data_IF_684323989336
#
_entry.id   IF_684323989336
#
_cell.length_a   1.000
_cell.length_b   1.000
_cell.length_c   1.000
_cell.angle_alpha   90.00
_cell.angle_beta   90.00
_cell.angle_gamma   90.00
#
_symmetry.space_group_name_H-M   'P 1'
#
loop_
_entity.id
_entity.type
_entity.pdbx_description
1 polymer ?
#
# COMPACT_ATOMS: atom_id res chain seq x y z
N UNK A 1 -19.28 14.60 -6.73
CA UNK A 1 -18.17 15.12 -5.89
C UNK A 1 -16.81 14.39 -5.43
N UNK A 2 -16.02 14.96 -6.24
CA UNK A 2 -14.48 14.01 -5.92
C UNK A 2 -14.28 13.45 -4.12
N UNK A 3 -13.66 12.84 -3.95
CA UNK A 3 -12.99 11.99 -2.35
C UNK A 3 -12.29 12.99 -2.22
N UNK A 4 -12.39 14.08 -0.90
CA UNK A 4 -11.30 14.97 -0.64
C UNK A 4 -10.15 14.22 -0.20
N UNK A 5 -9.68 13.25 -0.08
CA UNK A 5 -8.68 12.41 0.66
C UNK A 5 -8.84 11.12 1.34
N UNK A 6 -8.10 10.42 0.32
CA UNK A 6 -8.10 9.07 0.93
C UNK A 6 -7.72 8.49 2.11
N UNK A 7 -6.57 9.50 2.94
CA UNK A 7 -5.80 9.37 4.26
C UNK A 7 -6.67 9.77 5.33
N UNK A 8 -7.89 9.44 5.31
CA UNK A 8 -8.64 9.75 6.48
C UNK A 8 -9.34 8.00 6.67
N UNK A 9 -9.42 7.94 7.96
CA UNK A 9 -9.87 6.28 8.87
C UNK A 9 -11.14 5.57 8.03
N UNK A 10 -11.92 6.38 7.49
CA UNK A 10 -13.31 5.85 6.83
C UNK A 10 -12.48 5.48 5.74
N UNK A 11 -11.79 6.10 5.16
CA UNK A 11 -11.22 5.49 3.46
C UNK A 11 -10.45 5.04 3.33
N UNK A 12 -9.16 4.75 4.31
CA UNK A 12 -8.36 3.49 5.21
C UNK A 12 -9.25 2.45 4.66
N UNK A 13 -10.12 2.35 5.85
CA UNK A 13 -10.83 1.10 6.12
C UNK A 13 -11.74 0.67 4.80
N UNK A 14 -12.15 1.68 3.70
CA UNK A 14 -12.57 1.05 2.80
C UNK A 14 -11.50 0.46 1.76
N UNK A 15 -10.03 1.32 1.57
CA UNK A 15 -9.61 0.21 1.39
C UNK A 15 -8.59 -0.47 1.32
N UNK A 16 -8.68 -0.92 2.90
CA UNK A 16 -8.48 -2.54 3.15
C UNK A 16 -8.98 -3.36 3.09
N UNK A 17 -10.51 -3.10 3.21
CA UNK A 17 -11.86 -3.59 2.80
C UNK A 17 -11.45 -4.38 1.32
N UNK A 18 -10.80 -3.57 0.30
CA UNK A 18 -10.87 -3.83 -1.11
C UNK A 18 -9.61 -5.09 -0.95
N UNK A 19 -8.34 -4.53 -0.44
CA UNK A 19 -7.67 -5.51 -0.68
C UNK A 19 -7.69 -6.65 0.13
N UNK A 20 -8.62 -6.94 0.87
CA UNK A 20 -9.09 -8.20 1.76
C UNK A 20 -10.15 -8.74 0.60
N UNK A 21 -10.84 -8.10 -0.12
CA UNK A 21 -11.49 -8.50 -1.42
C UNK A 21 -10.69 -9.17 -1.92
N UNK A 22 -9.98 -8.62 -2.16
CA UNK A 22 -8.79 -9.22 -3.41
C UNK A 22 -8.17 -10.22 -2.76
N UNK A 23 -7.49 -10.31 -1.92
CA UNK A 23 -6.90 -11.67 -1.80
C UNK A 23 -7.64 -12.78 -1.46
N UNK A 24 -8.67 -13.26 -2.27
CA UNK A 24 -8.83 -14.13 -1.99
C UNK A 24 -8.76 -14.74 -3.99
N UNK A 25 -7.90 -14.06 -4.78
CA UNK A 25 -7.16 -14.11 -6.13
C UNK A 25 -5.85 -15.09 -5.78
N UNK A 26 -5.63 -16.22 -6.63
CA UNK A 26 -4.65 -17.42 -6.65
C UNK A 26 -3.26 -16.41 -7.38
N UNK A 27 -3.81 -15.96 -8.43
CA UNK A 27 -3.11 -15.61 -9.46
C UNK A 27 -2.79 -14.28 -9.52
N UNK A 28 -3.02 -13.30 -9.25
CA UNK A 28 -2.99 -11.48 -8.49
C UNK A 28 -2.81 -11.55 -6.92
N UNK A 29 -1.67 -11.02 -6.56
CA UNK A 29 -1.37 -11.23 -5.24
C UNK A 29 -0.98 -8.82 -5.06
N UNK A 30 -1.53 -8.22 -3.87
CA UNK A 30 -1.09 -7.17 -3.70
C UNK A 30 -0.12 -7.27 -2.65
N UNK A 31 1.06 -7.25 -2.76
CA UNK A 31 2.47 -7.28 -1.78
C UNK A 31 3.06 -5.99 -0.98
N UNK A 32 2.40 -4.70 -1.67
CA UNK A 32 2.54 -3.64 -0.86
C UNK A 32 1.45 -2.84 -1.73
N UNK A 33 1.05 -1.55 -0.17
CA UNK A 33 0.24 -0.66 -0.70
C UNK A 33 0.60 0.56 0.24
N UNK A 34 0.33 1.31 -0.64
CA UNK A 34 0.41 3.18 0.01
C UNK A 34 -0.82 4.11 -0.10
N UNK A 35 -1.39 4.32 0.64
CA UNK A 35 -2.36 4.96 0.22
C UNK A 35 -1.85 6.48 0.60
N UNK A 36 -1.97 7.66 -0.80
CA UNK A 36 -2.37 8.46 -0.78
C UNK A 36 -3.30 9.82 -0.50
N UNK A 37 -3.11 11.16 -0.76
CA UNK A 37 -4.36 11.81 -0.20
C UNK A 37 -4.88 11.55 -1.50
N UNK A 38 -4.31 11.37 -2.60
CA UNK A 38 -5.22 11.34 -4.09
C UNK A 38 -5.48 9.94 -4.97
N UNK A 39 -4.05 9.70 -4.38
CA UNK A 39 -3.96 8.22 -5.51
C UNK A 39 -3.37 6.97 -4.64
N UNK A 40 -3.44 5.69 -4.63
CA UNK A 40 -3.08 4.40 -4.18
C UNK A 40 -1.55 3.64 -5.01
N UNK A 41 -0.71 3.88 -4.24
CA UNK A 41 0.53 3.13 -4.84
C UNK A 41 0.20 1.30 -4.95
N UNK A 42 0.56 0.65 -5.55
CA UNK A 42 0.20 -0.77 -5.81
C UNK A 42 1.66 -1.52 -5.86
N UNK A 43 2.34 -2.34 -4.99
CA UNK A 43 3.16 -3.28 -5.45
C UNK A 43 3.08 -4.61 -5.43
N UNK A 44 2.61 -5.23 -7.13
CA UNK A 44 1.76 -6.27 -7.32
C UNK A 44 2.57 -7.36 -7.39
N UNK A 45 1.98 -8.69 -7.64
CA UNK A 45 2.60 -9.96 -8.57
C UNK A 45 1.43 -10.53 -9.02
N UNK A 46 1.51 -11.05 -10.48
CA UNK A 46 0.59 -11.65 -11.08
C UNK A 46 1.25 -12.33 -12.11
N UNK A 47 0.17 -13.90 -12.39
CA UNK A 47 1.09 -14.90 -12.76
C UNK A 47 0.92 -14.76 -14.79
N UNK A 48 0.16 -13.32 -14.89
CA UNK A 48 -0.02 -13.06 -16.32
C UNK A 48 -0.36 -11.74 -16.71
N UNK A 49 -0.14 -10.94 -18.08
CA UNK A 49 -0.90 -9.51 -17.96
C UNK A 49 -2.14 -9.53 -17.93
N UNK A 50 -3.19 -10.95 -18.12
CA UNK A 50 -4.89 -10.70 -18.07
C UNK A 50 -5.21 -10.88 -16.42
N UNK A 51 -4.10 -11.96 -15.77
CA UNK A 51 -4.59 -12.04 -14.47
C UNK A 51 -4.06 -10.40 -13.80
N UNK A 52 -3.08 -9.93 -14.29
CA UNK A 52 -3.02 -8.29 -13.81
C UNK A 52 -3.86 -7.21 -14.13
N UNK A 53 -4.37 -7.62 -14.96
CA UNK A 53 -5.91 -6.61 -15.45
C UNK A 53 -6.86 -6.81 -14.82
N UNK A 54 -7.49 -7.98 -14.65
CA UNK A 54 -7.94 -8.67 -13.85
C UNK A 54 -8.65 -8.69 -12.46
N UNK A 55 -7.35 -8.70 -11.84
CA UNK A 55 -6.70 -8.51 -10.25
C UNK A 55 -7.18 -6.57 -9.66
N UNK A 56 -6.25 -6.25 -11.24
CA UNK A 56 -6.50 -4.28 -10.69
C UNK A 56 -8.07 -3.98 -11.30
N UNK A 57 -9.16 -4.79 -12.35
CA UNK A 57 -10.39 -4.07 -12.45
C UNK A 57 -11.09 -4.54 -10.76
N UNK A 58 -10.68 -5.47 -10.40
CA UNK A 58 -11.60 -5.88 -9.21
C UNK A 58 -11.20 -5.03 -8.30
N UNK A 59 -10.04 -5.03 -7.73
CA UNK A 59 -9.32 -4.17 -6.69
C UNK A 59 -10.52 -2.59 -6.80
N UNK A 60 -10.14 -2.17 -8.26
CA UNK A 60 -10.84 -0.48 -8.41
C UNK A 60 -12.33 -0.79 -8.07
N UNK A 61 -13.37 -1.62 -8.81
CA UNK A 61 -14.36 -1.73 -8.28
C UNK A 61 -14.67 -2.39 -6.96
N UNK A 62 -13.45 -3.02 -5.88
CA UNK A 62 -14.43 -3.21 -4.70
C UNK A 62 -14.17 -1.87 -4.03
N UNK A 63 -13.17 -1.25 -4.21
CA UNK A 63 -12.30 0.17 -3.57
C UNK A 63 -13.47 1.00 -3.85
N UNK A 64 -14.38 0.96 -4.74
CA UNK A 64 -14.91 2.48 -5.31
C UNK A 64 -16.20 1.89 -4.48
N UNK A 65 -16.75 0.76 -4.76
CA UNK A 65 -17.22 0.46 -3.58
C UNK A 65 -18.00 0.49 -2.59
N UNK A 66 -17.02 0.32 -1.95
CA UNK A 66 -16.34 0.78 -0.35
C UNK A 66 -16.24 1.96 -0.09
N UNK A 67 -15.43 2.78 -0.93
CA UNK A 67 -15.58 4.22 -0.94
C UNK A 67 -16.65 4.62 -0.71
N UNK A 68 -17.47 4.32 -1.92
CA UNK A 68 -18.83 5.04 -1.72
C UNK A 68 -19.71 5.01 -0.58
N UNK A 69 -19.43 3.86 -0.28
CA UNK A 69 -20.44 3.40 1.15
C UNK A 69 -19.89 4.52 2.15
N UNK A 70 -18.35 4.87 2.15
CA UNK A 70 -18.02 5.14 3.73
C UNK A 70 -18.60 6.60 3.34
N UNK A 71 -17.89 7.42 2.51
CA UNK A 71 -18.88 8.46 1.86
C UNK A 71 -19.38 9.13 1.91
N UNK A 72 -20.66 7.91 1.97
CA UNK A 72 -22.32 8.58 1.93
C UNK A 72 -22.65 7.81 3.28
N UNK A 73 -22.10 7.46 4.30
CA UNK A 73 -22.72 7.33 5.86
C UNK A 73 -22.71 8.90 6.47
N UNK A 74 -24.04 8.22 6.76
CA UNK A 74 -24.48 9.78 7.78
C UNK A 74 -24.89 11.00 7.05
N UNK A 75 -24.75 10.80 5.86
CA UNK A 75 -25.52 11.69 4.84
C UNK A 75 -27.01 11.90 4.41
N UNK A 76 -27.42 13.30 4.38
CA UNK A 76 -28.55 12.80 3.99
C UNK A 76 -29.19 12.33 2.07
N UNK A 77 -29.73 12.11 1.99
CA UNK A 77 -29.89 11.37 0.48
C UNK A 77 -29.42 10.11 -0.12
N UNK A 78 -29.68 9.63 -1.28
CA UNK A 78 -29.40 8.48 -1.96
C UNK A 78 -27.59 8.38 -1.83
N UNK A 79 -26.87 7.06 -1.72
CA UNK A 79 -25.78 6.23 -1.42
C UNK A 79 -25.26 6.72 -3.08
N UNK A 80 -24.13 7.48 -2.93
CA UNK A 80 -23.39 7.86 -3.77
C UNK A 80 -22.78 6.51 -4.62
N UNK A 81 -22.76 6.72 -5.52
CA UNK A 81 -22.59 5.83 -6.88
C UNK A 81 -21.67 6.43 -8.14
N UNK A 82 -20.92 5.26 -8.78
CA UNK A 82 -20.01 5.81 -9.87
C UNK A 82 -18.55 5.34 -9.75
N UNK A 83 -17.89 5.99 -11.00
CA UNK A 83 -16.58 5.95 -10.62
C UNK A 83 -15.77 6.73 -9.40
N UNK A 84 -14.98 6.31 -8.59
CA UNK A 84 -14.09 6.94 -7.67
C UNK A 84 -12.48 7.06 -8.21
N UNK A 85 -12.16 6.24 -9.00
CA UNK A 85 -10.76 5.90 -10.13
C UNK A 85 -11.00 6.66 -11.42
N UNK A 86 -10.92 7.96 -12.01
CA UNK A 86 -11.11 8.59 -13.05
C UNK A 86 -10.58 7.49 -14.47
N UNK A 87 -9.38 7.34 -14.13
CA UNK A 87 -8.47 6.52 -15.20
C UNK A 87 -8.22 5.30 -14.76
N UNK A 88 -7.23 4.89 -15.68
CA UNK A 88 -7.09 3.57 -15.61
C UNK A 88 -5.72 3.28 -14.66
N UNK A 89 -5.30 2.20 -14.82
CA UNK A 89 -4.22 2.30 -13.36
C UNK A 89 -2.52 2.68 -14.69
N UNK A 90 -1.65 3.14 -14.45
CA UNK A 90 -0.50 2.94 -14.84
C UNK A 90 0.35 2.07 -14.16
N UNK A 91 1.11 0.77 -14.77
CA UNK A 91 1.56 0.05 -14.90
C UNK A 91 3.37 -0.05 -15.40
N UNK A 92 3.89 -0.21 -14.41
CA UNK A 92 5.33 -0.54 -14.58
C UNK A 92 6.38 -1.87 -14.30
N UNK A 93 6.79 -2.63 -14.77
CA UNK A 93 7.32 -3.52 -14.89
C UNK A 93 8.82 -3.91 -14.07
N UNK A 94 8.65 -4.71 -12.92
CA UNK A 94 10.01 -4.70 -12.27
C UNK A 94 10.90 -5.67 -12.81
N UNK A 95 11.68 -5.47 -13.01
CA UNK A 95 12.83 -6.63 -13.81
C UNK A 95 14.11 -6.64 -13.15
N UNK A 96 14.39 -5.68 -12.17
CA UNK A 96 15.95 -5.93 -11.97
C UNK A 96 15.81 -5.98 -10.43
N UNK A 97 17.00 -5.89 -9.43
CA UNK A 97 16.57 -5.98 -8.03
C UNK A 97 17.23 -4.86 -7.77
N UNK A 98 17.58 -3.67 -8.32
CA UNK A 98 17.70 -2.21 -8.00
C UNK A 98 16.20 -1.53 -8.17
N UNK A 99 15.52 -1.69 -9.45
CA UNK A 99 14.08 -1.33 -9.42
C UNK A 99 13.59 -1.85 -8.26
N UNK A 100 13.29 -3.37 -8.07
CA UNK A 100 12.47 -4.01 -6.77
C UNK A 100 13.00 -3.21 -5.48
N UNK A 101 14.51 -2.55 -5.36
CA UNK A 101 14.72 -1.57 -3.80
C UNK A 101 13.79 -0.38 -4.18
N UNK A 102 13.92 -0.01 -5.24
CA UNK A 102 13.82 1.83 -5.57
C UNK A 102 12.24 1.72 -5.46
N UNK A 103 11.12 0.45 -6.16
CA UNK A 103 9.87 0.62 -5.94
C UNK A 103 9.73 0.50 -4.30
N UNK A 104 10.11 -0.79 -4.03
CA UNK A 104 9.76 -1.07 -2.34
C UNK A 104 9.82 0.35 -1.44
N UNK A 105 11.27 0.82 -1.74
CA UNK A 105 11.47 2.36 -0.82
C UNK A 105 10.17 3.07 -1.28
N UNK A 106 10.15 3.24 -2.47
CA UNK A 106 9.00 4.40 -3.16
C UNK A 106 7.45 4.33 -2.27
N UNK A 107 6.70 2.70 -2.68
CA UNK A 107 5.77 2.39 -1.76
C UNK A 107 5.82 2.55 -0.41
N UNK A 108 6.44 2.26 0.32
CA UNK A 108 6.39 2.31 1.76
C UNK A 108 6.72 3.20 2.37
N UNK A 109 7.64 4.11 1.98
CA UNK A 109 8.49 5.49 2.23
C UNK A 109 7.48 7.08 2.00
N UNK A 110 6.92 6.86 0.80
CA UNK A 110 6.22 7.70 -0.35
C UNK A 110 5.40 8.64 0.79
N UNK A 111 4.85 8.34 1.63
CA UNK A 111 4.58 9.53 2.59
C UNK A 111 5.56 10.91 3.69
N UNK A 112 6.65 9.90 3.12
CA UNK A 112 8.08 11.10 3.56
C UNK A 112 8.17 11.91 2.51
N UNK A 113 8.15 11.73 0.78
CA UNK A 113 8.44 12.59 -0.10
C UNK A 113 7.03 13.72 -0.13
N UNK A 114 6.03 13.21 0.25
CA UNK A 114 4.95 14.05 0.11
C UNK A 114 4.94 15.16 1.53
N UNK A 115 5.91 15.24 2.01
CA UNK A 115 6.10 15.53 3.90
C UNK A 115 4.76 15.26 4.65
N UNK A 116 4.13 14.42 4.49
CA UNK A 116 3.01 14.01 5.51
C UNK A 116 3.58 12.98 6.52
N UNK A 117 4.93 12.84 6.64
CA UNK A 117 4.94 12.65 7.76
C UNK A 117 5.25 14.12 9.10
N UNK A 118 5.50 14.53 8.37
CA UNK A 118 5.89 16.18 9.21
C UNK A 118 4.79 16.54 9.76
N UNK A 119 3.60 16.47 9.13
CA UNK A 119 2.05 17.22 9.79
C UNK A 119 1.38 15.45 10.42
N UNK A 120 1.99 14.09 10.45
CA UNK A 120 1.33 13.65 11.66
C UNK A 120 2.24 13.54 12.33
N UNK A 121 1.25 12.59 13.71
CA UNK A 121 1.45 12.78 14.93
C UNK A 121 2.34 11.39 14.94
N UNK A 122 2.05 10.66 13.75
CA UNK A 122 3.04 9.30 13.59
C UNK A 122 3.93 9.62 13.45
N UNK A 123 4.73 10.49 12.97
CA UNK A 123 6.12 11.10 12.87
C UNK A 123 7.17 9.94 13.60
N UNK A 124 6.70 10.02 15.15
CA UNK A 124 7.11 9.28 16.17
C UNK A 124 7.54 7.81 15.96
N UNK A 125 6.22 7.24 15.17
CA UNK A 125 6.37 5.82 14.58
C UNK A 125 7.59 5.01 13.71
N UNK A 126 7.74 6.08 12.86
CA UNK A 126 8.76 6.28 12.03
C UNK A 126 8.29 5.30 10.57
N UNK A 127 7.08 4.73 10.61
CA UNK A 127 5.92 4.31 9.59
C UNK A 127 4.95 4.68 9.00
N UNK A 128 4.36 4.70 8.18
CA UNK A 128 3.07 5.27 7.61
C UNK A 128 2.04 4.41 7.43
N UNK A 129 0.90 4.96 8.50
CA UNK A 129 -0.16 3.75 8.39
C UNK A 129 -1.38 3.78 7.75
N UNK A 130 -1.17 4.97 6.69
CA UNK A 130 -1.84 4.94 5.46
C UNK A 130 -1.23 3.73 4.22
N UNK A 131 0.03 2.85 5.08
CA UNK A 131 0.93 2.14 3.90
C UNK A 131 0.41 0.53 5.03
N UNK A 132 1.46 -0.34 3.68
CA UNK A 132 1.69 -1.73 4.40
C UNK A 132 3.21 -1.66 5.02
N UNK A 133 3.40 -0.55 5.37
CA UNK A 133 5.24 -0.55 5.94
C UNK A 133 5.34 -0.95 7.32
N UNK A 134 4.37 -0.88 7.77
CA UNK A 134 4.09 -2.00 9.12
C UNK A 134 4.25 -3.25 9.39
N UNK A 135 3.98 -3.52 7.98
CA UNK A 135 3.69 -5.53 7.67
C UNK A 135 5.31 -5.42 6.83
N UNK A 136 6.09 -4.62 6.46
CA UNK A 136 7.77 -5.07 6.00
C UNK A 136 8.61 -5.34 6.81
N UNK A 137 8.89 -6.83 6.92
CA UNK A 137 10.04 -7.32 7.88
C UNK A 137 11.60 -7.00 7.22
N UNK A 138 11.15 -6.28 6.29
CA UNK A 138 12.94 -5.97 5.74
C UNK A 138 13.58 -4.51 5.96
N UNK A 139 12.96 -3.67 7.24
CA UNK A 139 13.56 -2.25 7.18
C UNK A 139 15.14 -2.54 7.69
N UNK A 140 16.23 -1.97 7.41
CA UNK A 140 17.36 -1.79 8.11
C UNK A 140 17.61 -1.98 9.66
N UNK A 141 16.65 -1.12 9.93
CA UNK A 141 16.75 -0.89 11.34
C UNK A 141 16.35 -1.94 11.98
N UNK A 142 15.81 -3.48 11.50
CA UNK A 142 15.44 -4.50 12.24
C UNK A 142 16.78 -5.56 11.84
N UNK A 143 17.70 -5.42 11.22
CA UNK A 143 18.26 -6.22 10.90
C UNK A 143 19.65 -7.24 12.00
N UNK A 144 19.07 -6.58 13.11
CA UNK A 144 19.63 -7.47 14.20
C UNK A 144 18.66 -8.23 14.69
N UNK A 145 17.47 -8.15 14.45
CA UNK A 145 16.19 -8.96 14.86
C UNK A 145 15.73 -10.23 14.50
N UNK A 146 15.08 -11.13 15.13
CA UNK A 146 14.73 -12.27 14.28
C UNK A 146 13.88 -11.98 13.41
N UNK A 147 14.01 -12.53 12.18
CA UNK A 147 12.73 -12.46 11.23
C UNK A 147 11.17 -12.74 11.74
N UNK A 148 10.69 -13.68 13.05
CA UNK A 148 10.16 -14.18 13.33
C UNK A 148 9.24 -12.87 14.57
N UNK A 149 10.07 -12.04 14.62
CA UNK A 149 9.98 -10.96 16.24
C UNK A 149 9.79 -9.54 15.18
N UNK A 150 10.25 -9.73 13.91
CA UNK A 150 10.33 -7.95 12.99
C UNK A 150 9.07 -7.97 13.71
N UNK A 151 7.49 -8.08 13.06
CA UNK A 151 6.36 -7.80 13.23
C UNK A 151 6.03 -7.21 14.64
N UNK A 152 6.44 -7.44 15.38
CA UNK A 152 6.13 -7.55 17.08
C UNK A 152 6.72 -6.02 17.77
N UNK A 153 8.08 -5.32 16.67
CA UNK A 153 8.38 -4.33 16.84
C UNK A 153 7.77 -2.87 16.61
N UNK A 154 6.81 -3.10 16.12
CA UNK A 154 5.50 -2.16 15.25
C UNK A 154 4.87 -2.16 16.45
N UNK A 155 4.81 -0.94 17.02
CA UNK A 155 3.26 -0.97 18.01
C UNK A 155 2.29 0.33 17.09
N UNK A 156 1.28 -0.27 16.90
CA UNK A 156 0.25 0.40 16.71
C UNK A 156 -0.65 0.89 17.27
N UNK A 157 -1.27 1.71 17.96
CA UNK A 157 -2.92 1.87 18.48
C UNK A 157 -3.49 0.58 18.19
N UNK A 158 -4.37 0.31 19.50
CA UNK A 158 -5.19 -0.56 19.53
C UNK A 158 -6.20 -0.53 18.63
N UNK A 159 -6.87 0.57 18.02
CA UNK A 159 -7.55 0.71 16.97
C UNK A 159 -7.26 0.79 15.64
N UNK A 160 -5.80 0.16 15.06
CA UNK A 160 -5.41 0.18 14.11
C UNK A 160 -5.10 -0.97 13.35
N UNK A 161 -6.56 -1.80 12.04
CA UNK A 161 -6.23 -2.53 11.45
C UNK A 161 -4.86 -2.70 10.17
N UNK A 162 -3.97 -2.94 10.41
CA UNK A 162 -2.93 -2.96 9.12
C UNK A 162 -3.74 -3.43 7.45
N UNK A 163 -2.90 -3.07 7.19
CA UNK A 163 -3.77 -3.45 5.28
C UNK A 163 -3.14 -4.95 5.21
N UNK A 164 -4.12 -5.41 4.59
CA UNK A 164 -4.26 -6.90 4.15
C UNK A 164 -3.15 -6.93 3.04
N UNK A 165 -2.11 -7.45 2.91
CA UNK A 165 -0.84 -7.57 1.87
C UNK A 165 -0.82 -9.14 1.74
N UNK A 166 -0.20 -9.93 1.03
CA UNK A 166 0.97 -10.81 0.74
C UNK A 166 1.63 -11.01 1.08
N UNK A 167 2.70 -12.30 0.86
CA UNK A 167 4.45 -12.49 0.81
C UNK A 167 4.13 -12.78 -0.22
N UNK A 168 5.45 -11.70 -1.07
CA UNK A 168 5.96 -11.74 -2.04
C UNK A 168 6.43 -13.07 -2.37
N UNK A 169 6.01 -13.86 -3.69
CA UNK A 169 6.31 -15.56 -3.96
C UNK A 169 7.60 -14.80 -5.10
N UNK A 170 8.02 -13.84 -5.83
CA UNK A 170 8.82 -13.79 -6.87
C UNK A 170 10.30 -13.65 -6.16
N UNK A 171 11.51 -13.97 -6.71
CA UNK A 171 12.53 -13.68 -6.14
C UNK A 171 13.10 -12.39 -6.05
N UNK A 172 12.88 -11.70 -6.96
CA UNK A 172 13.06 -10.31 -6.83
C UNK A 172 12.61 -9.57 -5.54
N UNK A 173 11.09 -9.81 -5.61
CA UNK A 173 10.59 -9.24 -4.39
C UNK A 173 10.82 -9.66 -3.09
N UNK A 174 10.78 -10.87 -2.79
CA UNK A 174 11.36 -12.04 -1.27
C UNK A 174 12.87 -11.61 -0.89
N UNK A 175 14.02 -10.88 -1.88
CA UNK A 175 15.27 -11.86 -1.81
C UNK A 175 16.60 -10.73 -2.51
N UNK A 176 15.81 -10.47 -4.02
CA UNK A 176 16.72 -9.81 -4.97
C UNK A 176 16.72 -8.55 -5.09
N UNK A 177 15.72 -8.12 -3.66
CA UNK A 177 16.25 -6.47 -3.59
C UNK A 177 17.16 -5.96 -2.44
N UNK A 178 17.52 -6.76 -1.99
CA UNK A 178 18.32 -6.89 -1.23
C UNK A 178 20.20 -6.64 -1.70
N UNK A 179 20.30 -6.77 -2.70
CA UNK A 179 21.32 -6.60 -3.56
C UNK A 179 21.85 -6.00 -3.96
N UNK A 180 20.65 -4.43 -4.25
CA UNK A 180 20.52 -2.76 -4.16
C UNK A 180 20.84 -2.22 -2.67
N UNK A 181 20.83 -2.97 -1.74
CA UNK A 181 21.34 -2.49 -0.39
C UNK A 181 20.01 -2.31 0.21
N UNK A 182 20.04 -2.30 1.60
CA UNK A 182 19.09 -1.86 2.52
C UNK A 182 17.84 -1.25 2.22
N UNK A 183 17.15 -1.01 3.02
CA UNK A 183 15.47 0.21 3.10
C UNK A 183 15.98 0.57 4.33
N UNK A 184 16.09 1.76 4.69
CA UNK A 184 15.70 2.43 6.14
C UNK A 184 13.99 3.03 5.90
N UNK A 185 14.02 2.95 7.47
CA UNK A 185 12.54 4.41 7.73
C UNK A 185 12.51 5.27 7.64
N UNK A 186 13.63 5.99 7.95
CA UNK A 186 14.32 7.48 7.58
C UNK A 186 13.81 7.49 6.04
N UNK A 187 14.25 6.72 4.96
CA UNK A 187 14.58 7.33 3.62
C UNK A 187 13.66 8.12 3.00
N UNK A 188 14.29 8.99 2.52
CA UNK A 188 12.77 9.82 1.84
C UNK A 188 13.45 9.41 -0.05
N UNK A 189 12.22 8.73 -0.38
CA UNK A 189 12.30 7.92 -1.69
C UNK A 189 12.75 9.22 -2.73
N UNK A 190 14.02 9.56 -3.80
CA UNK A 190 13.78 10.38 -4.64
C UNK A 190 13.07 10.17 -6.13
N UNK A 191 12.64 11.24 -6.73
CA UNK A 191 12.08 11.08 -7.62
C UNK A 191 12.37 10.53 -8.71
N UNK A 192 11.74 9.03 -9.23
CA UNK A 192 12.18 8.40 -10.43
C UNK A 192 12.72 9.30 -11.61
N UNK A 193 13.91 9.41 -11.92
CA UNK A 193 14.49 9.82 -13.64
C UNK A 193 14.16 9.45 -14.47
#
# INVERSE_FOLDING_TARGET
>A
EAVRSLRRRHTYQAIRWATLTTARRENFRIVHVSIQRTHIHLLVEADSKSALSVGMQGFQISAAKHLNREISKGRPGPRRRGKVFPDRYHAEIITTPTQARHTLSYVLNNWRKHAEDRRSPMREWKVDWFSSAAMFPGWAEYADEPEEQRHLLWKGPDTYDPLIVYQPRTWLLREGWRKAGPISKAEVPSARR
#
